data_IF_892510151631
#
_entry.id   IF_892510151631
#
_cell.length_a   1.000
_cell.length_b   1.000
_cell.length_c   1.000
_cell.angle_alpha   90.00
_cell.angle_beta   90.00
_cell.angle_gamma   90.00
#
_symmetry.space_group_name_H-M   'P 1'
#
loop_
_entity.id
_entity.type
_entity.pdbx_description
1 polymer ?
#
# COMPACT_ATOMS: atom_id res chain seq x y z
N UNK A 1 -12.16 15.77 4.23
CA UNK A 1 -11.23 15.17 4.57
C UNK A 1 -9.89 16.17 4.17
N UNK A 2 -8.86 16.64 4.84
CA UNK A 2 -7.94 17.25 4.54
C UNK A 2 -6.51 15.95 4.65
N UNK A 3 -5.79 16.39 3.42
CA UNK A 3 -4.70 15.51 3.25
C UNK A 3 -3.43 16.28 4.34
N UNK A 4 -3.03 15.43 4.71
CA UNK A 4 -1.94 15.76 5.92
C UNK A 4 -0.51 15.69 4.80
N UNK A 5 0.22 17.18 4.48
CA UNK A 5 1.61 17.14 3.88
C UNK A 5 2.83 17.29 4.44
N UNK A 6 3.80 16.09 4.13
CA UNK A 6 5.22 16.08 4.62
C UNK A 6 6.21 16.27 4.09
N UNK A 7 7.01 17.31 4.21
CA UNK A 7 8.19 17.99 3.62
C UNK A 7 9.20 17.68 3.77
N UNK A 8 9.77 16.71 5.65
CA UNK A 8 11.03 16.47 6.05
C UNK A 8 10.83 15.42 6.11
N UNK A 9 12.35 14.98 5.32
CA UNK A 9 12.88 14.01 5.52
C UNK A 9 12.98 13.25 6.77
N UNK A 10 12.91 13.58 7.81
CA UNK A 10 13.03 13.44 9.35
C UNK A 10 11.44 12.58 10.35
N UNK A 11 10.65 13.51 9.11
CA UNK A 11 9.48 12.43 9.64
C UNK A 11 8.70 11.34 9.93
N UNK A 12 8.81 11.12 11.24
CA UNK A 12 8.34 9.50 11.81
C UNK A 12 7.72 8.38 10.65
N UNK A 13 6.55 9.20 9.83
CA UNK A 13 6.52 8.18 8.71
C UNK A 13 7.14 8.15 7.55
N UNK A 14 8.01 9.26 7.21
CA UNK A 14 8.65 9.05 6.68
C UNK A 14 9.83 7.55 6.18
N UNK A 15 10.44 8.13 7.53
CA UNK A 15 11.34 6.95 8.69
C UNK A 15 10.91 5.49 8.29
N UNK A 16 9.31 5.53 8.59
CA UNK A 16 9.12 4.16 8.99
C UNK A 16 9.02 3.49 7.54
N UNK A 17 7.78 4.62 6.11
CA UNK A 17 8.49 3.70 5.37
C UNK A 17 9.78 3.14 4.51
N UNK A 18 10.76 4.57 4.71
CA UNK A 18 12.24 3.45 5.04
C UNK A 18 12.82 2.45 5.44
N UNK A 19 12.16 2.32 6.27
CA UNK A 19 12.40 0.73 7.22
C UNK A 19 11.70 -0.21 6.68
N UNK A 20 9.92 0.31 5.92
CA UNK A 20 9.69 -0.90 5.04
C UNK A 20 10.10 -1.48 4.21
N UNK A 21 11.31 -0.89 3.62
CA UNK A 21 11.75 -1.26 2.79
C UNK A 21 12.23 -2.53 2.61
N UNK A 22 12.36 -2.96 3.80
CA UNK A 22 13.26 -4.32 3.95
C UNK A 22 12.27 -5.21 4.15
N UNK A 23 12.43 -6.84 4.13
CA UNK A 23 11.30 -7.53 4.87
C UNK A 23 10.98 -7.79 6.02
N UNK A 24 12.08 -7.78 6.96
CA UNK A 24 11.66 -7.95 7.92
C UNK A 24 11.36 -6.71 8.90
N UNK A 25 10.69 -5.87 8.77
CA UNK A 25 10.35 -4.52 9.33
C UNK A 25 8.86 -4.79 8.61
N UNK A 26 8.55 -5.27 7.26
CA UNK A 26 7.59 -5.39 6.62
C UNK A 26 6.39 -6.66 7.63
N UNK A 27 7.32 -7.55 7.86
CA UNK A 27 6.72 -8.69 8.78
C UNK A 27 5.92 -8.72 9.63
N UNK A 28 6.98 -7.67 10.56
CA UNK A 28 6.88 -7.20 12.15
C UNK A 28 5.61 -6.28 11.96
N UNK A 29 5.44 -5.07 11.45
CA UNK A 29 4.48 -4.54 11.27
C UNK A 29 3.08 -4.91 10.65
N UNK A 30 3.27 -6.20 9.95
CA UNK A 30 2.14 -6.70 9.31
C UNK A 30 1.68 -5.86 8.22
N UNK A 31 2.73 -5.47 7.38
CA UNK A 31 2.60 -4.59 6.09
C UNK A 31 2.97 -5.27 4.85
N UNK A 32 2.28 -4.56 3.46
CA UNK A 32 3.30 -4.67 2.65
C UNK A 32 2.52 -3.94 1.52
N UNK A 33 4.26 -2.96 0.64
CA UNK A 33 4.00 -1.88 0.14
C UNK A 33 3.43 -1.90 -1.43
N UNK A 34 2.83 -0.89 -1.78
CA UNK A 34 1.97 -1.55 -3.65
C UNK A 34 2.58 0.11 -3.83
N UNK A 35 3.46 -0.09 -4.81
CA UNK A 35 4.02 1.10 -5.50
C UNK A 35 3.75 1.02 -7.04
N UNK A 36 3.23 2.33 -7.29
CA UNK A 36 2.92 2.49 -8.97
C UNK A 36 1.77 3.06 -8.93
N UNK A 37 0.72 3.53 -10.12
CA UNK A 37 -0.18 4.32 -10.09
C UNK A 37 -0.81 2.37 -10.78
N UNK A 38 -0.49 1.79 -11.72
CA UNK A 38 -0.72 0.04 -12.34
C UNK A 38 -1.10 -0.36 -10.83
N UNK A 39 -0.25 -0.72 -10.19
CA UNK A 39 -0.56 -1.89 -9.10
C UNK A 39 -1.34 -1.46 -8.57
N UNK A 40 -1.13 -0.38 -7.96
CA UNK A 40 -2.48 -0.02 -6.67
C UNK A 40 -3.94 0.30 -7.64
N UNK A 41 -3.97 0.77 -8.70
CA UNK A 41 -5.34 0.52 -9.65
C UNK A 41 -5.80 -1.01 -9.75
N UNK A 42 -4.72 -2.08 -9.66
CA UNK A 42 -5.06 -3.38 -9.76
C UNK A 42 -5.47 -3.58 -8.13
N UNK A 43 -4.75 -3.44 -7.25
CA UNK A 43 -5.16 -4.23 -5.55
C UNK A 43 -6.34 -3.74 -5.86
N UNK A 44 -7.07 -1.84 -5.77
CA UNK A 44 -8.42 -1.74 -5.93
C UNK A 44 -9.59 -2.67 -6.63
N UNK A 45 -9.23 -3.06 -7.71
CA UNK A 45 -9.58 -3.75 -8.53
C UNK A 45 -10.28 -4.96 -8.13
N UNK A 46 -9.08 -5.51 -7.34
CA UNK A 46 -8.97 -6.78 -6.67
C UNK A 46 -9.43 -6.80 -5.16
N UNK A 47 -9.90 -5.79 -4.52
CA UNK A 47 -10.77 -5.76 -3.05
C UNK A 47 -9.94 -5.73 -2.39
N UNK A 48 -8.28 -5.48 -2.75
CA UNK A 48 -7.34 -5.44 -1.62
C UNK A 48 -7.16 -4.41 -0.58
N UNK A 49 -7.60 -4.21 0.55
CA UNK A 49 -7.51 -3.37 1.46
C UNK A 49 -5.88 -2.60 1.45
N UNK A 50 -6.51 -0.96 1.22
CA UNK A 50 -5.13 -0.64 1.50
C UNK A 50 -5.92 0.72 2.74
N UNK A 51 -4.57 0.66 3.38
CA UNK A 51 -4.89 1.47 4.80
C UNK A 51 -4.28 3.09 4.83
N UNK A 52 -3.14 3.41 3.90
CA UNK A 52 -2.68 4.35 3.57
C UNK A 52 -2.43 4.62 2.14
N UNK A 53 -2.06 6.27 1.13
CA UNK A 53 -1.71 5.81 0.37
C UNK A 53 -1.18 7.76 0.43
N UNK A 54 0.31 7.20 0.21
CA UNK A 54 1.06 8.58 0.23
C UNK A 54 1.64 8.81 -1.67
N UNK A 55 1.59 9.91 -1.92
CA UNK A 55 1.74 10.41 -3.29
C UNK A 55 2.83 11.97 -2.80
N UNK A 56 3.11 12.36 -4.30
CA UNK A 56 3.86 13.28 -4.38
C UNK A 56 3.30 13.40 -5.91
N UNK A 57 2.54 14.67 -6.13
CA UNK A 57 2.71 15.47 -7.51
C UNK A 57 3.63 15.84 -8.27
N UNK A 58 5.14 16.29 -8.14
CA UNK A 58 6.10 16.29 -8.74
C UNK A 58 6.36 14.88 -9.36
N UNK A 59 5.99 14.22 -9.06
CA UNK A 59 6.54 12.97 -9.84
C UNK A 59 5.06 12.44 -10.52
N UNK A 60 4.37 12.71 -10.52
CA UNK A 60 2.93 12.26 -11.57
C UNK A 60 3.18 12.49 -13.20
N UNK A 61 3.25 10.94 -13.77
CA UNK A 61 3.36 11.00 -14.86
C UNK A 61 2.29 10.78 -15.71
N UNK A 62 1.08 11.31 -15.40
CA UNK A 62 0.06 11.47 -16.20
C UNK A 62 -1.24 12.51 -15.40
N UNK A 63 -2.56 12.17 -15.68
CA UNK A 63 -3.78 13.22 -15.28
C UNK A 63 -4.54 12.10 -14.59
N UNK A 64 -4.56 11.07 -14.63
CA UNK A 64 -4.96 10.21 -13.66
C UNK A 64 -4.97 9.84 -12.29
N UNK A 65 -3.74 10.27 -11.78
CA UNK A 65 -3.44 9.83 -10.52
C UNK A 65 -4.36 10.62 -9.07
N UNK A 66 -4.87 11.97 -9.69
CA UNK A 66 -5.58 11.95 -8.47
C UNK A 66 -6.93 11.65 -8.55
N UNK A 67 -7.61 11.18 -9.15
CA UNK A 67 -8.70 10.02 -9.11
C UNK A 67 -8.27 9.44 -8.63
N UNK A 68 -7.42 8.02 -8.88
CA UNK A 68 -6.93 7.20 -8.21
C UNK A 68 -6.90 7.06 -6.65
N UNK A 69 -6.42 8.68 -5.91
CA UNK A 69 -6.03 8.38 -4.56
C UNK A 69 -7.38 8.63 -4.53
N UNK A 70 -8.44 9.40 -5.23
CA UNK A 70 -9.23 9.90 -4.36
C UNK A 70 -10.11 8.57 -4.25
N UNK A 71 -10.01 7.45 -5.63
CA UNK A 71 -10.91 6.56 -4.88
C UNK A 71 -10.11 5.34 -3.88
N UNK A 72 -9.14 5.63 -3.38
CA UNK A 72 -8.51 5.10 -2.84
C UNK A 72 -8.66 5.71 -1.18
N UNK A 73 -8.99 6.74 -1.22
CA UNK A 73 -9.52 7.48 0.10
C UNK A 73 -11.04 7.10 0.16
N UNK A 74 -11.44 7.48 -0.74
CA UNK A 74 -12.75 6.69 -0.79
C UNK A 74 -13.29 5.28 -0.18
N UNK A 75 -12.31 4.26 -0.30
CA UNK A 75 -12.18 2.97 -0.29
C UNK A 75 -11.73 2.59 1.68
N UNK A 76 -11.41 4.30 1.95
CA UNK A 76 -11.25 4.02 3.74
C UNK A 76 -9.71 4.42 3.96
N UNK A 77 -9.11 4.66 3.03
CA UNK A 77 -7.45 5.19 3.25
C UNK A 77 -7.17 6.18 3.48
N UNK A 78 -6.30 6.68 4.79
CA UNK A 78 -5.74 8.09 4.92
C UNK A 78 -4.92 8.44 3.58
N UNK A 79 -4.55 9.57 3.40
CA UNK A 79 -4.30 9.93 2.41
C UNK A 79 -2.91 10.81 3.21
N UNK A 80 -1.64 11.31 2.28
CA UNK A 80 -0.41 12.22 2.82
C UNK A 80 0.37 12.01 1.78
N UNK A 81 0.45 13.74 1.65
CA UNK A 81 1.14 14.19 0.16
C UNK A 81 2.74 14.49 0.79
N UNK A 82 3.48 13.53 -0.12
CA UNK A 82 4.81 13.80 0.26
C UNK A 82 5.85 14.97 -0.43
N UNK A 83 6.78 15.28 -0.04
CA UNK A 83 7.38 16.60 -0.86
C UNK A 83 8.08 15.34 -2.46
N UNK A 84 8.80 16.33 -3.00
CA UNK A 84 9.53 15.62 -4.27
C UNK A 84 10.73 14.77 -3.49
N UNK A 85 11.23 15.12 -2.63
CA UNK A 85 12.28 14.05 -2.16
C UNK A 85 12.04 13.68 -1.01
N UNK A 86 10.74 13.67 -0.22
CA UNK A 86 10.68 12.46 0.71
C UNK A 86 10.03 11.55 -0.03
N UNK A 87 9.16 11.65 -1.31
CA UNK A 87 9.04 10.93 -2.00
C UNK A 87 10.11 9.68 -2.63
N UNK A 88 10.83 10.71 -2.91
CA UNK A 88 12.21 10.08 -3.84
C UNK A 88 13.04 8.92 -3.00
N UNK A 89 12.33 9.59 -1.51
CA UNK A 89 13.66 8.74 0.04
C UNK A 89 13.03 7.19 -0.04
N UNK A 90 11.54 7.24 0.09
CA UNK A 90 10.85 6.17 0.61
C UNK A 90 10.29 5.51 -1.05
N UNK A 91 10.48 5.80 -1.93
CA UNK A 91 10.29 4.75 -3.45
C UNK A 91 11.59 3.87 -3.62
N UNK A 92 10.98 2.66 -3.89
CA UNK A 92 11.94 1.72 -4.60
C UNK A 92 12.11 1.87 -6.01
N UNK A 93 11.05 2.41 -6.78
CA UNK A 93 12.02 2.30 -8.25
C UNK A 93 12.83 4.07 -8.40
N UNK A 94 13.61 3.65 -9.07
CA UNK A 94 14.49 5.03 -9.33
C UNK A 94 14.13 5.99 -10.51
N UNK A 95 12.42 5.52 -11.27
CA UNK A 95 11.92 6.20 -11.81
C UNK A 95 10.32 6.22 -11.09
N UNK A 96 9.59 6.87 -10.15
CA UNK A 96 8.83 6.73 -9.33
C UNK A 96 8.15 7.43 -10.34
N UNK A 97 6.46 7.18 -10.10
CA UNK A 97 5.15 7.75 -10.43
C UNK A 97 4.47 8.34 -9.43
N UNK A 98 5.28 8.24 -8.47
CA UNK A 98 5.03 9.52 -7.23
C UNK A 98 3.60 8.65 -6.42
N UNK A 99 3.32 7.14 -6.37
CA UNK A 99 2.13 6.81 -6.06
C UNK A 99 3.00 5.77 -4.65
N UNK A 100 2.54 5.75 -3.35
CA UNK A 100 2.89 4.22 -2.92
C UNK A 100 1.74 4.22 -1.68
N UNK A 101 0.79 3.03 -1.80
CA UNK A 101 0.14 2.18 -0.74
C UNK A 101 0.68 1.55 0.33
N UNK A 102 0.37 1.51 1.30
CA UNK A 102 0.28 0.40 2.33
C UNK A 102 -0.56 -0.32 2.55
N UNK A 103 -0.68 -1.85 2.70
CA UNK A 103 -1.72 -2.61 2.59
C UNK A 103 -1.20 -3.69 3.89
N UNK A 104 -2.38 -4.16 4.71
CA UNK A 104 -2.08 -5.42 5.47
C UNK A 104 -1.52 -6.29 4.78
N UNK A 105 -0.66 -6.97 5.39
CA UNK A 105 -0.34 -8.58 4.95
C UNK A 105 -1.65 -9.24 5.36
N UNK A 106 -1.38 -10.62 4.10
CA UNK A 106 -2.73 -11.39 4.29
C UNK A 106 -1.84 -12.49 5.15
N UNK A 107 -1.94 -12.85 6.27
CA UNK A 107 -1.63 -13.59 7.01
C UNK A 107 -2.20 -14.60 7.26
N UNK A 108 -1.97 -16.51 6.99
CA UNK A 108 -3.09 -17.80 7.05
C UNK A 108 -2.39 -17.88 8.33
N UNK A 109 -3.36 -18.38 9.15
CA UNK A 109 -3.14 -18.55 11.08
C UNK A 109 -4.71 -20.17 11.03
N UNK A 110 -3.95 -20.50 11.51
CA UNK A 110 -5.16 -21.60 12.05
C UNK A 110 -6.71 -20.97 11.98
N UNK A 111 -6.76 -20.12 13.24
CA UNK A 111 -8.00 -19.25 13.16
C UNK A 111 -8.53 -18.46 11.72
N UNK A 112 -7.34 -17.66 10.97
CA UNK A 112 -7.66 -17.34 9.57
C UNK A 112 -8.46 -18.63 8.62
N UNK A 113 -7.46 -19.68 8.98
CA UNK A 113 -8.36 -20.75 7.86
C UNK A 113 -9.32 -21.12 8.31
N UNK A 114 -10.13 -21.06 9.28
CA UNK A 114 -11.39 -21.87 10.31
C UNK A 114 -12.38 -20.60 9.82
N UNK A 115 -11.91 -19.10 9.79
CA UNK A 115 -13.00 -18.48 9.75
C UNK A 115 -13.18 -18.47 8.16
N UNK A 116 -12.44 -18.42 7.51
CA UNK A 116 -12.36 -18.43 5.56
C UNK A 116 -13.10 -19.65 5.27
N UNK A 117 -12.59 -20.38 5.90
CA UNK A 117 -13.76 -22.42 5.48
C UNK A 117 -15.46 -21.84 6.13
N UNK A 118 -15.41 -21.64 7.80
CA UNK A 118 -16.59 -21.30 7.86
C UNK A 118 -17.23 -20.54 6.94
N UNK A 119 -16.85 -18.89 6.77
CA UNK A 119 -17.14 -18.28 6.04
C UNK A 119 -17.85 -18.13 4.00
N UNK A 120 -17.56 -19.28 3.98
CA UNK A 120 -17.21 -20.04 2.86
C UNK A 120 -16.29 -18.78 1.64
N UNK A 121 -15.35 -18.35 2.50
CA UNK A 121 -14.42 -17.13 1.12
C UNK A 121 -13.74 -17.51 0.44
N UNK A 122 -13.86 -16.81 -0.52
CA UNK A 122 -12.53 -17.27 -1.42
C UNK A 122 -11.33 -16.43 -0.93
N UNK A 123 -10.21 -17.13 -1.03
CA UNK A 123 -9.29 -16.71 -0.89
C UNK A 123 -8.85 -15.35 -1.17
N UNK A 124 -7.82 -14.42 -0.52
CA UNK A 124 -7.76 -13.39 -1.38
C UNK A 124 -6.52 -13.73 -1.81
N UNK A 125 -6.49 -14.23 -1.56
CA UNK A 125 -5.45 -14.32 -2.87
C UNK A 125 -5.05 -15.33 -2.68
N UNK A 126 -5.42 -15.31 -2.67
CA UNK A 126 -4.83 -16.01 -2.75
C UNK A 126 -4.60 -16.40 -2.90
N UNK A 127 -5.05 -16.38 -2.39
CA UNK A 127 -4.80 -17.14 -2.12
C UNK A 127 -4.97 -17.27 -2.53
N UNK A 128 -5.02 -17.49 -2.96
CA UNK A 128 -4.80 -17.91 -2.13
C UNK A 128 -5.12 -18.17 -2.95
N UNK A 129 -4.55 -18.37 -3.03
CA UNK A 129 -4.38 -18.43 -2.52
C UNK A 129 -4.06 -18.03 -2.77
N UNK A 130 -3.94 -18.23 -2.72
CA UNK A 130 -3.18 -17.93 -1.81
C UNK A 130 -2.45 -17.52 -2.34
N UNK A 131 -2.34 -17.28 -2.17
CA UNK A 131 -1.33 -17.54 -1.54
C UNK A 131 -0.69 -17.02 -2.24
N UNK A 132 -0.96 -16.72 -2.22
CA UNK A 132 -0.13 -16.61 -1.95
C UNK A 132 0.53 -16.77 -1.86
N UNK A 133 -0.07 -16.32 -1.74
CA UNK A 133 0.53 -16.30 -1.65
C UNK A 133 1.23 -15.47 -1.22
N UNK A 134 0.47 -15.20 -1.62
CA UNK A 134 0.66 -15.58 -1.32
C UNK A 134 0.89 -15.26 -1.26
N UNK A 135 0.94 -15.01 -0.88
CA UNK A 135 1.11 -15.19 -0.85
C UNK A 135 1.61 -15.54 -1.05
N UNK A 136 1.26 -14.50 -0.78
CA UNK A 136 1.50 -14.97 -0.78
C UNK A 136 1.40 -15.37 -0.63
N UNK A 137 1.66 -15.13 -0.33
CA UNK A 137 1.57 -15.13 -0.20
C UNK A 137 1.75 -15.24 -0.64
#
# INVERSE_FOLDING_TARGET
>A
MAVEKISSLQNPRVKQLVKLRDRRPRDEAGVFLVEGYREIRRALEKDVVLREIYFSPDWFLGENEPALIEQVRNAGAQAFELSKDAFAKVAYRERPDGLLAVAPQWRTTLADLDAIAGRGLRTPPSERAVTQHAPAG
#
